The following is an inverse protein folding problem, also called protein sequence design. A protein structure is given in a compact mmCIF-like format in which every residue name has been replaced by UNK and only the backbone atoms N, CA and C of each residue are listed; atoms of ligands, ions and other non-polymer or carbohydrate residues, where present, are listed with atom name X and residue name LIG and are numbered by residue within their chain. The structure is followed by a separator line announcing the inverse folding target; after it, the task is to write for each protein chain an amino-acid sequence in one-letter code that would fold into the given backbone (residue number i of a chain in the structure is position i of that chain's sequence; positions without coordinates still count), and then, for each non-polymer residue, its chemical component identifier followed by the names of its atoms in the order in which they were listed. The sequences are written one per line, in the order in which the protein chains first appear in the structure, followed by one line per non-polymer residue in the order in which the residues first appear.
data_IF_022318737179
#
_entry.id   IF_022318737179
#
_cell.length_a   1.000
_cell.length_b   1.000
_cell.length_c   1.000
_cell.angle_alpha   90.00
_cell.angle_beta   90.00
_cell.angle_gamma   90.00
#
_symmetry.space_group_name_H-M   'P 1'
#
loop_
_entity.id
_entity.type
_entity.pdbx_description
1 polymer ?
#
# COMPACT_ATOMS: atom_id res chain seq x y z
N UNK A 1 -11.61 23.76 3.05
CA UNK A 1 -9.98 23.05 3.02
C UNK A 1 -10.30 22.09 2.75
N UNK A 2 -10.03 21.69 4.33
CA UNK A 2 -10.37 20.00 5.10
C UNK A 2 -10.95 18.98 4.70
N UNK A 3 -12.61 19.87 4.16
CA UNK A 3 -13.30 18.82 3.69
C UNK A 3 -13.43 18.03 2.58
N UNK A 4 -11.96 18.79 2.02
CA UNK A 4 -11.63 18.21 0.63
C UNK A 4 -10.87 16.96 0.47
N UNK A 5 -10.07 17.45 2.14
CA UNK A 5 -9.07 16.50 2.60
C UNK A 5 -9.19 14.92 2.76
N UNK A 6 -10.50 15.02 3.22
CA UNK A 6 -11.39 14.29 3.82
C UNK A 6 -11.84 13.09 3.05
N UNK A 7 -12.67 13.78 1.69
CA UNK A 7 -13.12 12.86 0.60
C UNK A 7 -12.01 12.36 -0.22
N UNK A 8 -10.64 13.03 -0.11
CA UNK A 8 -9.71 12.24 -0.95
C UNK A 8 -9.11 10.91 0.31
N UNK A 9 -8.65 11.15 1.19
CA UNK A 9 -8.64 10.15 2.44
C UNK A 9 -9.81 9.03 2.07
N UNK A 10 -10.46 9.42 2.25
CA UNK A 10 -12.34 8.45 2.04
C UNK A 10 -11.74 7.76 0.86
N UNK A 11 -11.38 8.00 -0.19
CA UNK A 11 -11.37 7.66 -1.93
C UNK A 11 -10.19 6.57 -2.00
N UNK A 12 -9.37 6.98 -0.98
CA UNK A 12 -8.01 6.44 -1.13
C UNK A 12 -8.15 4.70 -0.26
N UNK A 13 -9.34 4.89 1.07
CA UNK A 13 -8.95 4.08 1.91
C UNK A 13 -10.14 3.21 1.17
N UNK A 14 -11.10 3.68 0.38
CA UNK A 14 -11.76 2.33 -0.22
C UNK A 14 -11.20 1.94 -1.29
N UNK A 15 -10.71 2.74 -2.39
CA UNK A 15 -9.73 2.13 -3.06
C UNK A 15 -8.89 0.84 -2.77
N UNK A 16 -8.07 1.51 -1.82
CA UNK A 16 -7.23 0.43 -1.21
C UNK A 16 -7.72 -0.79 -0.14
N UNK A 17 -9.01 -0.65 0.18
CA UNK A 17 -9.81 -1.76 0.83
C UNK A 17 -10.69 -2.63 -0.33
N UNK A 18 -10.74 -2.12 -1.45
CA UNK A 18 -11.20 -2.82 -2.51
C UNK A 18 -10.27 -3.97 -3.47
N UNK A 19 -9.01 -3.18 -3.70
CA UNK A 19 -7.89 -3.70 -4.40
C UNK A 19 -7.36 -5.04 -3.11
N UNK A 20 -7.29 -4.59 -1.73
CA UNK A 20 -6.52 -5.96 -1.32
C UNK A 20 -7.60 -6.81 -0.76
N UNK A 21 -9.25 -6.33 -0.75
CA UNK A 21 -10.35 -7.32 -0.59
C UNK A 21 -10.02 -8.07 -1.69
N UNK A 22 -9.97 -8.07 -3.32
CA UNK A 22 -9.59 -8.77 -4.26
C UNK A 22 -8.40 -9.92 -4.43
N UNK A 23 -7.72 -9.62 -3.11
CA UNK A 23 -6.36 -10.83 -3.12
C UNK A 23 -6.32 -12.13 -2.30
N UNK A 24 -7.37 -12.04 -2.00
CA UNK A 24 -7.73 -13.09 -1.34
C UNK A 24 -8.12 -14.76 -2.00
N UNK A 25 -7.49 -15.19 -2.19
CA UNK A 25 -7.28 -16.62 -2.78
C UNK A 25 -6.08 -17.09 -3.84
N UNK A 26 -5.30 -18.05 -3.16
CA UNK A 26 -4.51 -18.51 -3.96
C UNK A 26 -3.25 -18.01 -3.73
N UNK A 27 -2.32 -18.78 -2.77
CA UNK A 27 -0.70 -19.55 -3.26
C UNK A 27 0.46 -18.86 -3.62
N UNK A 28 0.62 -17.36 -3.93
CA UNK A 28 1.82 -16.44 -4.38
C UNK A 28 1.88 -15.29 -3.39
N UNK A 29 1.41 -15.19 -1.95
CA UNK A 29 1.55 -14.00 -1.46
C UNK A 29 2.26 -13.19 -0.37
N UNK A 30 3.25 -14.10 0.01
CA UNK A 30 4.19 -13.43 0.62
C UNK A 30 4.47 -12.33 0.31
N UNK A 31 5.25 -12.29 -0.73
CA UNK A 31 6.05 -11.35 -1.45
C UNK A 31 4.98 -9.90 -1.60
N UNK A 32 4.09 -10.46 -2.23
CA UNK A 32 2.64 -9.72 -2.95
C UNK A 32 1.94 -9.21 -1.83
N UNK A 33 2.07 -8.89 -0.19
CA UNK A 33 1.39 -8.80 0.59
C UNK A 33 2.73 -7.97 1.40
N UNK A 34 3.71 -8.28 1.40
CA UNK A 34 4.80 -7.72 2.08
C UNK A 34 5.10 -6.00 1.05
N UNK A 35 5.45 -6.46 -0.08
CA UNK A 35 5.14 -4.84 -1.05
C UNK A 35 3.79 -4.45 -1.17
N UNK A 36 2.64 -4.78 -0.50
CA UNK A 36 1.76 -4.25 -0.44
C UNK A 36 1.37 -3.55 0.68
N UNK A 37 1.64 -4.40 1.58
CA UNK A 37 2.32 -3.24 3.44
C UNK A 37 3.55 -2.34 3.00
N UNK A 38 4.54 -2.32 2.04
CA UNK A 38 5.25 -1.28 2.17
C UNK A 38 4.84 -0.11 1.50
N UNK A 39 3.40 -0.54 0.55
CA UNK A 39 3.14 0.76 -0.10
C UNK A 39 2.20 1.66 0.41
N UNK A 40 1.28 0.72 1.28
CA UNK A 40 0.64 1.40 2.35
C UNK A 40 1.60 2.23 3.66
N UNK A 41 2.57 2.00 3.77
CA UNK A 41 3.06 2.67 4.69
C UNK A 41 4.21 4.05 3.97
N UNK A 42 4.08 4.12 2.77
CA UNK A 42 5.12 5.43 2.05
C UNK A 42 3.46 5.73 1.83
N UNK A 43 2.38 5.47 1.20
CA UNK A 43 1.55 6.63 0.92
C UNK A 43 1.01 6.68 2.17
N UNK A 44 1.18 6.58 3.27
CA UNK A 44 0.83 7.07 5.12
C UNK A 44 2.14 8.08 5.13
N UNK A 45 2.86 7.90 4.26
CA UNK A 45 3.97 9.15 4.41
C UNK A 45 4.97 8.76 5.89
N UNK A 46 4.77 7.32 6.57
CA UNK A 46 5.36 6.58 7.12
C UNK A 46 6.88 6.21 7.27
N UNK A 47 7.03 5.99 5.94
CA UNK A 47 8.91 5.78 5.12
C UNK A 47 8.81 6.41 3.82
N UNK A 48 9.82 7.20 3.95
CA UNK A 48 10.76 8.03 2.75
C UNK A 48 11.08 6.68 1.28
N UNK A 49 11.00 7.38 0.53
CA UNK A 49 11.00 7.00 -0.97
C UNK A 49 12.56 6.18 -1.21
N UNK A 50 13.35 6.52 -0.06
CA UNK A 50 14.53 5.68 -0.33
C UNK A 50 14.47 4.22 0.57
N UNK A 51 13.69 4.51 1.71
CA UNK A 51 13.61 2.97 2.11
C UNK A 51 12.32 2.01 1.70
N UNK A 52 11.16 2.89 0.97
CA UNK A 52 10.40 2.24 -0.21
C UNK A 52 11.30 1.17 -0.84
N UNK A 53 12.14 2.19 -1.81
CA UNK A 53 13.02 1.54 -3.02
C UNK A 53 13.67 0.28 -2.29
N UNK A 54 14.48 0.57 -1.15
CA UNK A 54 15.45 -0.60 -0.06
C UNK A 54 14.70 -1.58 -0.31
N UNK A 55 13.32 -2.00 0.35
CA UNK A 55 12.58 -2.89 1.00
C UNK A 55 11.98 -3.78 -0.20
N UNK A 56 11.39 -2.89 -1.27
CA UNK A 56 11.01 -3.35 -2.17
C UNK A 56 12.27 -4.01 -3.37
N UNK A 57 13.31 -3.66 -3.17
CA UNK A 57 14.43 -4.31 -3.83
C UNK A 57 14.50 -5.83 -3.42
N UNK A 58 14.41 -5.41 -2.14
CA UNK A 58 14.81 -6.63 -1.17
C UNK A 58 13.83 -7.77 -1.09
N UNK A 59 12.78 -7.68 -1.32
CA UNK A 59 11.53 -8.18 -1.99
C UNK A 59 11.59 -8.60 -3.49
N UNK A 60 11.83 -8.08 -4.15
CA UNK A 60 11.83 -8.44 -5.51
C UNK A 60 12.96 -9.15 -5.98
N UNK A 61 14.02 -9.64 -5.31
CA UNK A 61 14.72 -10.51 -5.60
C UNK A 61 14.53 -11.98 -5.14
#
# INVERSE_FOLDING_TARGET
MILWWVLIVLGIVVLGKWLFASKGDGGRSGNARALDILKERYAKGEIGKDEFEQKKRDLAA
#
